data_IF_947757016270
#
_entry.id   IF_947757016270
#
_cell.length_a   1.000
_cell.length_b   1.000
_cell.length_c   1.000
_cell.angle_alpha   90.00
_cell.angle_beta   90.00
_cell.angle_gamma   90.00
#
_symmetry.space_group_name_H-M   'P 1'
#
loop_
_entity.id
_entity.type
_entity.pdbx_description
1 polymer ?
#
# COMPACT_ATOMS: atom_id res chain seq x y z
N UNK A 1 67.81 -29.05 7.95
CA UNK A 1 66.36 -29.68 7.78
C UNK A 1 66.33 -28.60 8.94
N UNK A 2 65.86 -27.70 8.62
CA UNK A 2 65.11 -26.76 9.74
C UNK A 2 64.94 -25.38 9.29
N UNK A 3 63.75 -25.23 8.47
CA UNK A 3 63.08 -24.37 7.94
C UNK A 3 61.24 -24.16 7.45
N UNK A 4 60.75 -25.30 7.34
CA UNK A 4 59.83 -25.85 6.85
C UNK A 4 58.56 -25.60 7.36
N UNK A 5 58.64 -25.06 9.12
CA UNK A 5 57.41 -25.29 10.21
C UNK A 5 57.44 -23.87 10.70
N UNK A 6 57.39 -22.84 10.08
CA UNK A 6 56.84 -21.77 10.37
C UNK A 6 55.79 -21.20 9.70
N UNK A 7 55.91 -21.60 8.45
CA UNK A 7 55.09 -20.50 7.09
C UNK A 7 53.58 -21.06 7.25
N UNK A 8 53.56 -22.43 8.06
CA UNK A 8 52.04 -22.95 8.19
C UNK A 8 51.41 -21.94 9.29
N UNK A 9 51.74 -21.29 9.95
CA UNK A 9 51.25 -20.94 11.45
C UNK A 9 51.07 -19.06 10.89
N UNK A 10 51.16 -18.90 10.06
CA UNK A 10 50.79 -17.50 9.45
C UNK A 10 49.57 -17.49 8.73
N UNK A 11 48.79 -18.32 7.87
CA UNK A 11 47.33 -18.46 6.64
C UNK A 11 46.51 -18.32 7.75
N UNK A 12 46.64 -19.11 9.16
CA UNK A 12 45.54 -19.16 10.01
C UNK A 12 44.66 -17.99 10.96
N UNK A 13 45.63 -16.89 10.46
CA UNK A 13 44.67 -15.71 11.29
C UNK A 13 44.63 -14.67 10.41
N UNK A 14 43.54 -15.25 9.38
CA UNK A 14 43.07 -14.05 8.55
C UNK A 14 41.87 -14.20 8.24
N UNK A 15 40.91 -15.36 9.05
CA UNK A 15 39.85 -15.66 9.07
C UNK A 15 38.92 -14.82 10.02
N UNK A 16 38.88 -13.46 10.22
CA UNK A 16 38.01 -12.89 10.82
C UNK A 16 36.92 -12.62 10.54
N UNK A 17 36.01 -13.49 10.24
CA UNK A 17 34.42 -13.30 10.09
C UNK A 17 33.54 -11.93 10.14
N UNK A 18 33.93 -11.34 8.96
CA UNK A 18 32.83 -10.16 8.62
C UNK A 18 31.14 -10.60 9.05
N UNK A 19 31.19 -10.30 10.16
CA UNK A 19 29.58 -10.46 10.39
C UNK A 19 29.09 -9.52 10.27
N UNK A 20 28.34 -9.08 9.15
CA UNK A 20 27.69 -8.45 8.47
C UNK A 20 26.89 -8.13 9.06
N UNK A 21 26.36 -7.49 9.80
CA UNK A 21 25.12 -6.80 10.52
C UNK A 21 24.30 -6.41 9.62
N UNK A 22 23.58 -6.87 8.99
CA UNK A 22 22.11 -6.81 7.79
C UNK A 22 21.25 -5.91 9.32
N UNK A 23 21.48 -4.93 9.49
CA UNK A 23 20.73 -3.95 9.88
C UNK A 23 18.96 -3.86 8.89
N UNK A 24 18.45 -4.65 9.39
CA UNK A 24 17.00 -4.79 8.41
C UNK A 24 16.35 -3.39 8.75
N UNK A 25 16.81 -2.62 7.69
CA UNK A 25 15.90 -1.18 7.90
C UNK A 25 14.58 -1.58 7.88
N UNK A 26 13.93 -1.36 9.05
CA UNK A 26 12.36 -1.39 9.77
C UNK A 26 11.73 -0.17 8.42
N UNK A 27 11.01 -0.84 7.17
CA UNK A 27 10.33 0.10 6.68
C UNK A 27 9.77 0.93 7.46
N UNK A 28 9.08 2.14 7.77
CA UNK A 28 8.48 2.76 8.16
C UNK A 28 7.19 2.80 6.86
N UNK A 29 6.58 1.91 7.42
CA UNK A 29 4.99 2.13 6.20
C UNK A 29 4.37 3.44 6.21
N UNK A 30 3.46 4.06 5.94
CA UNK A 30 2.14 4.54 6.38
C UNK A 30 1.32 3.83 6.73
N UNK A 31 0.76 3.72 8.22
CA UNK A 31 -0.42 2.89 7.99
C UNK A 31 -1.42 2.69 7.21
N UNK A 32 -1.92 4.15 6.64
CA UNK A 32 -2.95 4.44 5.90
C UNK A 32 -2.51 5.79 4.77
N UNK A 33 -2.73 5.05 3.82
CA UNK A 33 -2.75 5.79 2.48
C UNK A 33 -4.30 6.28 1.55
N UNK A 34 -3.62 7.37 0.46
CA UNK A 34 -5.41 7.11 -0.60
C UNK A 34 -4.24 7.03 -1.92
N UNK A 35 -4.95 6.18 -2.43
CA UNK A 35 -4.77 5.67 -3.77
C UNK A 35 -5.27 6.75 -5.04
N UNK A 36 -4.73 8.35 -5.10
CA UNK A 36 -5.31 9.40 -6.11
C UNK A 36 -4.66 9.76 -6.94
N UNK A 37 -4.40 9.44 -7.99
CA UNK A 37 -4.04 9.54 -9.60
C UNK A 37 -3.93 10.95 -9.76
N UNK A 38 -2.81 11.62 -10.66
CA UNK A 38 -2.20 12.85 -11.05
C UNK A 38 -3.56 13.57 -11.48
N UNK A 39 -4.54 13.69 -11.58
CA UNK A 39 -5.46 14.19 -12.28
C UNK A 39 -7.01 14.23 -12.19
N UNK A 40 -7.35 13.32 -10.98
CA UNK A 40 -8.93 12.79 -10.46
C UNK A 40 -8.82 13.31 -8.93
N UNK A 41 -9.89 14.04 -8.59
CA UNK A 41 -10.37 13.90 -7.46
C UNK A 41 -10.38 12.50 -7.22
N UNK A 42 -9.88 11.12 -6.48
CA UNK A 42 -10.22 9.89 -7.07
C UNK A 42 -11.58 9.36 -6.63
N UNK A 43 -12.37 9.99 -6.04
CA UNK A 43 -14.11 10.16 -6.35
C UNK A 43 -14.73 10.00 -7.46
N UNK A 44 -14.87 8.50 -7.93
CA UNK A 44 -16.26 8.15 -8.51
C UNK A 44 -16.98 8.95 -8.14
N UNK A 45 -17.92 9.19 -9.32
CA UNK A 45 -19.42 10.18 -8.61
C UNK A 45 -20.35 9.06 -9.29
N UNK A 46 -21.05 8.99 -8.35
CA UNK A 46 -22.70 8.00 -9.00
C UNK A 46 -23.88 8.75 -8.67
N UNK A 47 -23.92 9.19 -9.84
CA UNK A 47 -25.12 10.29 -9.89
C UNK A 47 -26.89 10.12 -9.36
N UNK A 48 -26.43 8.48 -10.12
CA UNK A 48 -28.01 7.44 -9.85
C UNK A 48 -28.07 7.26 -8.29
N UNK A 49 -27.03 6.77 -7.48
CA UNK A 49 -26.94 7.28 -6.18
C UNK A 49 -26.73 8.31 -5.33
N UNK A 50 -26.36 9.78 -5.86
CA UNK A 50 -25.86 10.33 -5.68
C UNK A 50 -25.02 10.70 -4.72
N UNK A 51 -24.15 9.84 -5.17
CA UNK A 51 -22.55 9.71 -4.15
C UNK A 51 -21.21 9.86 -4.90
N UNK A 52 -20.48 9.96 -3.94
CA UNK A 52 -19.09 10.20 -4.22
C UNK A 52 -18.17 9.07 -3.47
N UNK A 53 -17.51 8.14 -4.38
CA UNK A 53 -16.30 7.01 -3.56
C UNK A 53 -15.12 7.31 -3.94
N UNK A 54 -13.96 6.77 -3.21
CA UNK A 54 -12.61 7.04 -3.27
C UNK A 54 -12.15 5.10 -2.75
N UNK A 55 -11.02 4.68 -3.35
CA UNK A 55 -10.28 3.85 -2.38
C UNK A 55 -9.48 3.87 -1.11
N UNK A 56 -9.33 4.09 -0.39
CA UNK A 56 -8.78 3.84 1.10
C UNK A 56 -7.71 2.59 1.37
N UNK A 57 -6.64 2.53 1.47
CA UNK A 57 -5.77 1.78 1.84
C UNK A 57 -5.42 1.84 3.41
N UNK A 58 -5.59 0.93 4.35
CA UNK A 58 -5.37 0.95 5.50
C UNK A 58 -4.41 -0.56 5.89
N UNK A 59 -3.25 -0.45 6.38
CA UNK A 59 -1.94 -1.57 6.46
C UNK A 59 -2.25 -3.00 7.11
N UNK A 60 -2.29 -3.78 7.17
CA UNK A 60 -2.91 -4.76 7.62
C UNK A 60 -2.28 -4.58 9.25
N UNK A 61 -2.28 -5.09 10.19
CA UNK A 61 -1.61 -5.49 11.56
C UNK A 61 -0.32 -5.92 11.80
N UNK A 62 0.26 -6.23 12.88
CA UNK A 62 1.49 -5.62 12.86
C UNK A 62 2.47 -7.04 11.73
N UNK A 63 3.42 -6.62 11.25
CA UNK A 63 4.82 -7.63 10.39
C UNK A 63 3.75 -8.12 8.60
N UNK A 64 2.79 -7.20 8.44
CA UNK A 64 1.90 -7.19 7.03
C UNK A 64 2.51 -6.36 6.16
N UNK A 65 2.84 -6.84 5.30
CA UNK A 65 3.41 -5.70 3.48
C UNK A 65 2.07 -5.98 3.11
N UNK A 66 0.51 -6.12 3.36
CA UNK A 66 -0.59 -6.27 2.80
C UNK A 66 -1.29 -4.96 3.33
N UNK A 67 -2.72 -4.30 2.65
CA UNK A 67 -2.70 -2.94 2.85
C UNK A 67 -4.59 -3.95 2.75
N UNK A 68 -5.64 -3.24 3.75
CA UNK A 68 -6.77 -3.80 3.39
C UNK A 68 -7.47 -2.77 2.81
N UNK A 69 -8.24 -3.08 1.69
CA UNK A 69 -8.71 -1.85 0.39
C UNK A 69 -10.15 -1.48 1.25
N UNK A 70 -9.93 -0.16 1.48
CA UNK A 70 -11.28 0.31 2.05
C UNK A 70 -12.38 1.60 0.98
N UNK A 71 -13.83 1.10 1.01
CA UNK A 71 -14.23 2.47 -0.05
C UNK A 71 -14.48 3.19 0.76
N UNK A 72 -13.71 4.60 0.80
CA UNK A 72 -14.69 5.63 1.32
C UNK A 72 -16.12 6.21 0.62
N UNK A 73 -17.12 6.54 1.06
CA UNK A 73 -18.19 6.88 -0.17
C UNK A 73 -18.75 7.98 0.71
N UNK A 74 -19.03 9.22 0.05
CA UNK A 74 -19.43 10.65 0.42
C UNK A 74 -21.12 10.79 0.12
N UNK A 75 -22.08 10.84 0.36
CA UNK A 75 -23.13 11.17 0.03
C UNK A 75 -23.64 12.27 -0.09
N UNK A 76 -24.32 12.58 -1.16
CA UNK A 76 -24.66 14.17 -1.17
C UNK A 76 -25.85 14.61 -0.17
N UNK A 77 -26.24 14.27 0.75
CA UNK A 77 -27.61 14.56 1.68
C UNK A 77 -26.80 14.52 2.90
N UNK A 78 -25.48 13.82 3.07
CA UNK A 78 -24.60 14.22 4.59
C UNK A 78 -23.26 14.76 3.68
N UNK A 79 -22.80 16.04 3.23
CA UNK A 79 -21.71 15.64 2.06
C UNK A 79 -20.81 16.37 3.53
N UNK A 80 -20.76 16.47 4.74
CA UNK A 80 -20.05 16.22 5.78
C UNK A 80 -19.54 15.37 6.26
N UNK A 81 -19.72 13.66 5.80
CA UNK A 81 -19.54 12.70 6.30
C UNK A 81 -19.05 11.65 5.14
N UNK A 82 -17.72 11.53 5.92
CA UNK A 82 -17.02 10.30 4.56
C UNK A 82 -17.24 8.64 5.57
N UNK A 83 -17.99 8.21 5.15
CA UNK A 83 -18.52 6.52 5.39
C UNK A 83 -17.60 5.21 5.05
N UNK A 84 -16.67 4.61 5.89
CA UNK A 84 -16.28 3.82 5.74
C UNK A 84 -16.81 2.29 5.47
N UNK A 85 -16.44 2.17 3.67
CA UNK A 85 -17.02 0.77 3.69
C UNK A 85 -15.53 -0.39 3.66
N UNK A 86 -15.49 -1.46 4.49
CA UNK A 86 -14.93 -2.30 4.30
C UNK A 86 -14.70 -3.71 3.34
N UNK A 87 -14.25 -3.06 2.49
CA UNK A 87 -14.24 -4.43 0.73
C UNK A 87 -14.30 -5.76 1.18
N UNK A 88 -13.40 -6.25 2.10
CA UNK A 88 -13.43 -7.83 2.52
C UNK A 88 -14.75 -8.26 3.29
N UNK A 89 -15.01 -7.46 4.43
CA UNK A 89 -16.50 -7.69 5.38
C UNK A 89 -17.63 -7.18 4.46
N UNK A 90 -17.46 -6.65 3.51
CA UNK A 90 -18.75 -6.03 3.03
C UNK A 90 -19.35 -5.21 4.04
N UNK A 91 -18.96 -4.42 5.21
CA UNK A 91 -19.47 -4.05 6.04
C UNK A 91 -19.00 -2.26 6.08
N UNK A 92 -20.01 -1.79 6.74
CA UNK A 92 -19.36 0.04 7.03
C UNK A 92 -18.88 -0.01 8.47
N UNK A 93 -17.96 0.47 8.49
CA UNK A 93 -16.56 0.60 9.77
C UNK A 93 -16.65 1.66 10.86
N UNK A 94 -17.12 2.14 9.93
CA UNK A 94 -17.15 3.57 10.76
C UNK A 94 -17.57 5.07 9.88
N UNK A 95 -17.31 6.35 10.44
CA UNK A 95 -17.19 7.49 9.39
C UNK A 95 -15.65 8.64 9.91
N UNK A 96 -15.51 9.32 8.99
CA UNK A 96 -15.06 10.86 9.36
C UNK A 96 -16.10 11.69 8.48
N UNK A 97 -16.38 12.96 10.48
CA UNK A 97 -16.36 14.25 10.17
C UNK A 97 -15.96 15.08 9.27
N UNK A 98 -16.03 15.44 8.17
CA UNK A 98 -15.29 16.59 7.44
C UNK A 98 -14.86 17.85 8.04
N UNK A 99 -16.10 18.08 9.27
CA UNK A 99 -16.01 19.51 9.43
C UNK A 99 -15.28 19.75 11.00
N UNK A 100 -15.38 18.68 12.12
CA UNK A 100 -14.18 18.50 12.74
C UNK A 100 -13.41 17.57 12.50
N UNK A 101 -13.01 17.14 11.34
CA UNK A 101 -12.12 16.06 11.20
C UNK A 101 -11.31 15.30 12.32
N UNK A 102 -12.71 14.56 12.79
CA UNK A 102 -12.79 13.30 13.43
C UNK A 102 -13.22 12.33 12.79
N UNK A 103 -13.14 10.54 13.55
CA UNK A 103 -13.49 9.49 13.08
C UNK A 103 -14.21 9.25 14.36
N UNK A 104 -15.22 8.61 13.91
CA UNK A 104 -16.31 7.67 14.75
C UNK A 104 -16.22 5.84 14.15
N UNK A 105 -16.24 5.02 14.82
CA UNK A 105 -15.62 3.91 14.57
C UNK A 105 -16.55 3.12 15.28
N UNK A 106 -17.77 2.41 14.69
CA UNK A 106 -18.53 1.64 14.62
C UNK A 106 -18.06 0.60 15.62
N UNK A 107 -18.64 -0.11 16.77
CA UNK A 107 -18.77 -1.13 17.56
C UNK A 107 -19.08 -1.90 16.41
N UNK A 108 -18.18 -3.27 16.46
CA UNK A 108 -18.70 -4.93 15.56
C UNK A 108 -19.97 -5.03 14.88
N UNK A 109 -20.34 -5.43 16.42
CA UNK A 109 -22.28 -5.39 16.61
C UNK A 109 -23.49 -4.67 16.06
N UNK A 110 -22.35 -3.89 15.81
CA UNK A 110 -23.32 -2.18 14.66
C UNK A 110 -22.83 -2.57 13.46
N UNK A 111 -21.93 -2.74 13.07
CA UNK A 111 -21.78 -2.81 11.76
C UNK A 111 -22.55 -3.38 10.35
N UNK A 112 -23.19 -2.92 9.85
CA UNK A 112 -23.78 -3.38 8.69
C UNK A 112 -23.30 -3.86 7.39
N UNK A 113 -23.93 -3.95 5.96
CA UNK A 113 -23.54 -3.60 5.09
C UNK A 113 -24.26 -2.54 3.88
N UNK A 114 -25.12 -2.04 4.74
CA UNK A 114 -26.21 -0.81 3.87
C UNK A 114 -26.11 0.22 5.13
N UNK A 115 -25.73 1.15 4.55
CA UNK A 115 -25.55 2.19 5.48
C UNK A 115 -27.11 2.56 5.86
N UNK A 116 -28.23 2.31 5.56
CA UNK A 116 -29.41 2.67 5.68
C UNK A 116 -29.57 1.59 6.89
N UNK A 117 -28.94 0.93 7.39
CA UNK A 117 -29.48 -0.11 7.98
C UNK A 117 -28.70 0.47 9.69
N UNK A 118 -27.68 0.73 9.42
CA UNK A 118 -26.91 2.04 10.78
C UNK A 118 -27.86 2.79 11.42
N UNK A 119 -28.22 2.54 12.42
CA UNK A 119 -28.52 3.91 12.75
C UNK A 119 -27.67 5.19 13.44
N UNK A 120 -28.07 6.26 13.08
CA UNK A 120 -27.45 7.33 13.38
C UNK A 120 -26.51 7.29 14.44
N UNK A 121 -27.60 7.04 15.67
CA UNK A 121 -27.04 7.25 17.46
C UNK A 121 -26.10 5.81 17.65
N UNK A 122 -25.67 5.35 16.66
CA UNK A 122 -24.74 3.99 16.80
C UNK A 122 -23.15 4.18 16.29
N UNK A 123 -22.98 5.51 16.12
CA UNK A 123 -22.07 6.29 15.72
C UNK A 123 -21.04 6.93 16.92
N UNK A 124 -19.99 6.37 17.76
CA UNK A 124 -19.78 6.68 18.85
C UNK A 124 -19.62 8.54 18.63
N UNK A 125 -19.16 9.30 19.49
CA UNK A 125 -18.88 10.57 19.32
C UNK A 125 -17.43 10.47 18.90
N UNK A 126 -17.42 11.82 18.00
CA UNK A 126 -15.97 11.86 17.27
C UNK A 126 -14.70 11.80 17.96
N UNK A 127 -13.67 11.11 17.53
CA UNK A 127 -12.54 10.83 18.51
C UNK A 127 -11.32 10.79 17.16
N UNK A 128 -9.79 11.07 17.78
CA UNK A 128 -8.99 10.66 16.85
C UNK A 128 -8.75 9.58 16.09
N UNK A 129 -8.69 9.40 14.89
CA UNK A 129 -8.18 8.36 13.61
C UNK A 129 -7.87 7.35 14.88
N UNK A 130 -8.26 5.72 14.63
CA UNK A 130 -8.41 4.99 14.98
C UNK A 130 -6.97 4.14 14.64
N UNK A 131 -6.45 3.29 15.29
CA UNK A 131 -5.44 2.53 14.68
C UNK A 131 -5.51 1.62 13.86
N UNK A 132 -5.18 1.11 13.17
CA UNK A 132 -5.45 -0.12 12.38
C UNK A 132 -5.80 -1.64 12.55
N UNK A 133 -5.78 -1.54 13.86
CA UNK A 133 -5.90 -3.28 14.86
C UNK A 133 -7.01 -2.40 15.61
N UNK A 134 -7.87 -0.99 15.59
CA UNK A 134 -9.12 -0.94 15.95
C UNK A 134 -10.16 -1.19 14.82
N UNK A 135 -9.29 -0.56 13.65
CA UNK A 135 -10.51 -0.54 12.44
C UNK A 135 -11.02 -1.75 12.15
N UNK A 136 -9.89 -2.81 11.99
CA UNK A 136 -9.90 -4.07 11.87
C UNK A 136 -10.27 -5.08 12.28
N UNK A 137 -11.23 -5.89 12.83
CA UNK A 137 -11.13 -7.17 13.60
C UNK A 137 -10.51 -7.96 12.92
N UNK A 138 -9.50 -9.06 13.55
CA UNK A 138 -8.51 -9.68 13.90
C UNK A 138 -9.07 -10.67 12.54
N UNK A 139 -8.55 -11.11 11.38
CA UNK A 139 -9.28 -12.61 10.65
C UNK A 139 -9.89 -13.61 11.47
N UNK A 140 -10.41 -14.26 11.04
CA UNK A 140 -11.29 -15.79 12.35
C UNK A 140 -9.88 -16.43 11.86
N UNK A 141 -9.06 -16.53 13.06
CA UNK A 141 -7.91 -17.55 12.82
C UNK A 141 -9.32 -18.98 12.70
N UNK A 142 -8.54 -19.14 11.16
CA UNK A 142 -9.34 -20.58 10.48
C UNK A 142 -7.89 -21.91 11.57
N UNK A 143 -7.70 -22.23 12.85
CA UNK A 143 -7.06 -22.86 12.81
C UNK A 143 -7.53 -24.44 12.12
N UNK A 144 -7.44 -24.82 10.87
CA UNK A 144 -7.43 -25.84 10.49
C UNK A 144 -6.67 -27.12 11.48
N UNK A 145 -7.43 -27.26 12.40
CA UNK A 145 -8.05 -28.82 12.76
C UNK A 145 -9.03 -29.27 13.70
N UNK A 146 -9.90 -29.57 13.73
CA UNK A 146 -10.78 -30.21 14.50
C UNK A 146 -11.53 -29.98 15.93
N UNK A 147 -12.77 -30.07 15.87
CA UNK A 147 -13.56 -29.70 17.35
C UNK A 147 -13.72 -28.59 18.10
N UNK A 148 -14.95 -28.15 17.78
CA UNK A 148 -15.78 -27.76 18.87
C UNK A 148 -15.06 -25.97 18.92
N UNK A 149 -16.14 -24.97 18.38
CA UNK A 149 -16.39 -23.93 18.92
C UNK A 149 -17.28 -23.77 20.28
N UNK A 150 -16.88 -23.62 21.60
CA UNK A 150 -17.12 -23.53 22.51
C UNK A 150 -16.32 -21.92 23.08
N UNK A 151 -17.32 -20.92 23.03
CA UNK A 151 -16.62 -19.40 23.44
C UNK A 151 -16.66 -19.59 25.14
N UNK A 152 -15.98 -19.19 25.49
CA UNK A 152 -15.58 -19.27 27.12
C UNK A 152 -15.18 -17.71 26.93
N UNK A 153 -16.56 -17.10 27.60
CA UNK A 153 -15.84 -15.98 28.59
C UNK A 153 -15.04 -16.06 29.33
N UNK A 154 -14.12 -15.47 29.33
CA UNK A 154 -13.18 -14.48 30.68
C UNK A 154 -11.81 -14.15 30.21
N UNK A 155 -11.80 -12.96 30.60
CA UNK A 155 -10.74 -12.07 30.83
C UNK A 155 -10.58 -10.91 31.29
N UNK A 156 -10.29 -10.73 32.30
CA UNK A 156 -10.64 -9.52 33.16
C UNK A 156 -9.41 -9.03 33.08
N UNK A 157 -8.66 -8.07 32.40
CA UNK A 157 -7.41 -7.42 32.26
C UNK A 157 -6.96 -5.90 32.23
N UNK A 158 -6.60 -5.13 32.88
CA UNK A 158 -6.89 -4.22 33.05
C UNK A 158 -6.07 -3.52 32.80
N UNK A 159 -5.58 -2.64 31.40
CA UNK A 159 -4.36 -1.78 31.03
C UNK A 159 -4.19 -0.77 31.84
N UNK A 160 -3.30 -0.24 32.46
CA UNK A 160 -2.61 0.89 33.35
C UNK A 160 -1.84 1.18 31.55
N UNK A 161 -2.09 1.95 30.86
CA UNK A 161 -1.81 3.02 29.91
C UNK A 161 -0.90 3.79 30.40
N UNK A 162 0.55 3.61 30.03
CA UNK A 162 1.81 4.37 30.50
C UNK A 162 1.65 5.46 28.63
N UNK A 163 1.38 7.01 28.80
CA UNK A 163 2.11 7.31 28.18
C UNK A 163 3.11 7.73 27.22
N UNK A 164 3.16 7.03 26.03
CA UNK A 164 4.13 6.82 25.20
C UNK A 164 4.52 8.38 24.22
N UNK A 165 5.33 9.20 24.43
CA UNK A 165 5.70 10.95 23.54
C UNK A 165 5.52 10.45 22.19
N UNK A 166 4.83 11.14 21.26
CA UNK A 166 4.17 11.01 19.81
C UNK A 166 5.93 11.04 19.51
N UNK A 167 5.79 10.36 18.40
CA UNK A 167 7.41 10.58 17.58
C UNK A 167 7.44 11.94 16.76
N UNK A 168 8.65 12.54 17.14
CA UNK A 168 9.30 13.58 16.43
C UNK A 168 9.05 13.74 14.86
N UNK A 169 8.01 14.68 14.34
CA UNK A 169 8.25 14.50 13.12
C UNK A 169 9.21 14.93 12.14
N UNK A 170 10.11 13.81 11.81
CA UNK A 170 11.10 13.87 10.75
C UNK A 170 10.87 14.94 9.72
N UNK A 171 11.70 15.99 9.51
CA UNK A 171 11.68 16.77 8.31
C UNK A 171 12.95 16.15 7.85
N UNK A 172 12.40 15.85 7.01
CA UNK A 172 13.28 15.34 5.75
C UNK A 172 14.33 16.35 4.80
N UNK A 173 15.54 16.35 4.41
CA UNK A 173 16.27 17.68 3.86
C UNK A 173 15.82 17.78 2.78
N UNK A 174 16.13 19.01 2.16
CA UNK A 174 15.07 19.61 0.80
C UNK A 174 16.12 18.39 -0.22
N UNK A 175 15.21 17.96 -1.10
CA UNK A 175 15.69 17.73 -2.17
C UNK A 175 15.86 18.53 -3.21
N UNK A 176 16.88 18.45 -4.02
CA UNK A 176 17.20 19.26 -5.65
C UNK A 176 17.78 18.17 -6.01
N UNK A 177 17.42 17.81 -7.20
CA UNK A 177 16.70 18.62 -8.59
C UNK A 177 16.04 17.47 -9.02
N UNK A 178 14.27 17.52 -9.09
CA UNK A 178 13.70 16.95 -9.65
C UNK A 178 13.06 15.83 -8.75
N UNK A 179 13.92 14.75 -9.33
CA UNK A 179 13.23 13.44 -9.06
C UNK A 179 14.16 12.51 -8.71
N UNK A 180 14.97 12.58 -6.96
CA UNK A 180 16.22 11.52 -6.68
C UNK A 180 15.33 10.16 -6.84
N UNK A 181 15.94 9.24 -7.28
CA UNK A 181 15.59 7.90 -7.33
C UNK A 181 14.96 6.90 -8.25
N UNK A 182 13.60 7.87 -8.73
CA UNK A 182 12.74 7.03 -9.69
C UNK A 182 13.12 6.51 -10.99
N UNK A 183 13.75 7.42 -11.57
CA UNK A 183 14.77 6.76 -12.64
C UNK A 183 15.97 5.48 -12.70
N UNK A 184 16.15 5.08 -11.46
CA UNK A 184 16.74 3.54 -10.98
C UNK A 184 16.14 3.20 -9.85
N UNK A 185 15.44 2.88 -9.68
CA UNK A 185 14.35 2.13 -8.69
C UNK A 185 13.97 0.56 -9.40
N UNK A 186 13.21 -0.16 -8.07
CA UNK A 186 12.68 -1.42 -8.22
C UNK A 186 11.54 -1.51 -7.09
N UNK A 187 10.59 -1.87 -7.80
CA UNK A 187 9.29 -2.03 -7.66
C UNK A 187 8.56 -3.99 -7.80
N UNK A 188 8.21 -3.97 -6.50
CA UNK A 188 6.96 -4.81 -6.66
C UNK A 188 5.70 -4.19 -6.96
N UNK A 189 4.56 -4.91 -8.03
CA UNK A 189 3.88 -4.03 -8.78
C UNK A 189 2.81 -5.33 -9.29
N UNK A 190 1.53 -5.18 -9.91
CA UNK A 190 0.92 -6.35 -9.93
C UNK A 190 -0.32 -4.94 -10.93
N UNK A 191 -0.82 -5.94 -12.06
CA UNK A 191 -1.52 -5.21 -13.09
C UNK A 191 -2.93 -5.82 -13.60
N UNK A 192 -3.64 -5.85 -13.61
CA UNK A 192 -5.12 -5.78 -14.36
C UNK A 192 -5.43 -6.49 -15.63
N UNK A 193 -5.15 -7.71 -16.27
CA UNK A 193 -5.88 -7.98 -17.95
C UNK A 193 -7.27 -7.45 -18.28
N UNK A 194 -7.86 -7.70 -19.65
CA UNK A 194 -9.31 -7.99 -19.78
C UNK A 194 -10.36 -8.46 -19.28
N UNK A 195 -10.11 -9.65 -18.65
CA UNK A 195 -10.83 -10.93 -17.88
C UNK A 195 -10.75 -10.61 -16.30
N UNK A 196 -9.69 -9.78 -16.03
CA UNK A 196 -9.76 -8.98 -14.54
C UNK A 196 -9.24 -9.53 -13.71
N UNK A 197 -7.75 -10.95 -14.13
CA UNK A 197 -6.93 -11.08 -13.79
C UNK A 197 -6.05 -10.10 -12.87
N UNK A 198 -5.68 -10.57 -11.97
CA UNK A 198 -4.40 -9.66 -11.54
C UNK A 198 -3.06 -10.74 -11.51
N UNK A 199 -2.25 -9.83 -12.41
CA UNK A 199 -0.78 -10.59 -12.57
C UNK A 199 0.30 -9.78 -11.53
N UNK A 200 1.27 -11.00 -11.29
CA UNK A 200 2.05 -9.87 -10.30
C UNK A 200 3.42 -9.60 -11.59
N UNK A 201 3.93 -9.10 -10.90
CA UNK A 201 5.77 -8.52 -11.66
C UNK A 201 6.48 -7.89 -10.90
N UNK A 202 7.83 -7.57 -11.36
CA UNK A 202 8.34 -7.05 -10.60
C UNK A 202 8.85 -5.84 -11.57
N UNK A 203 9.38 -4.67 -11.60
CA UNK A 203 9.68 -3.11 -12.54
C UNK A 203 10.95 -2.95 -12.27
N UNK A 204 11.63 -2.81 -13.10
CA UNK A 204 12.88 -1.77 -13.02
C UNK A 204 13.34 -1.05 -13.71
N UNK A 205 13.21 0.46 -13.39
CA UNK A 205 13.62 1.42 -13.94
C UNK A 205 14.75 1.61 -14.28
N UNK A 206 15.70 2.23 -15.10
CA UNK A 206 17.55 2.40 -15.37
C UNK A 206 17.22 3.69 -16.49
N UNK A 207 17.22 4.99 -16.21
CA UNK A 207 16.91 6.00 -16.78
C UNK A 207 15.43 5.96 -17.95
N UNK A 208 15.95 6.36 -18.80
CA UNK A 208 14.81 6.04 -20.24
C UNK A 208 14.59 4.84 -20.68
N UNK A 209 14.88 3.38 -19.79
CA UNK A 209 14.42 2.15 -20.11
C UNK A 209 14.23 1.38 -18.67
N UNK A 210 13.86 -0.31 -19.06
CA UNK A 210 13.58 -0.74 -17.57
C UNK A 210 13.42 -2.24 -18.06
N UNK A 211 12.84 -2.53 -17.36
CA UNK A 211 12.53 -4.49 -17.54
C UNK A 211 11.67 -4.66 -16.45
N UNK A 212 10.78 -5.70 -16.73
CA UNK A 212 9.76 -6.52 -15.84
C UNK A 212 9.90 -7.82 -15.70
N UNK A 213 9.60 -8.26 -14.80
CA UNK A 213 9.75 -9.80 -14.87
C UNK A 213 8.29 -10.25 -14.52
N UNK A 214 7.47 -10.91 -14.80
CA UNK A 214 5.81 -11.74 -14.07
C UNK A 214 7.06 -12.75 -12.98
N UNK A 215 6.07 -12.99 -12.08
CA UNK A 215 6.62 -13.34 -10.65
C UNK A 215 6.33 -15.28 -11.05
N UNK A 216 5.61 -15.21 -11.85
CA UNK A 216 5.23 -17.05 -12.19
C UNK A 216 5.28 -17.21 -13.57
N UNK A 217 6.85 -16.78 -13.86
CA UNK A 217 6.89 -16.24 -15.33
C UNK A 217 8.27 -16.08 -15.86
N UNK A 218 9.34 -17.12 -16.57
CA UNK A 218 10.61 -16.67 -16.69
C UNK A 218 10.45 -15.52 -17.95
N UNK A 219 9.28 -15.40 -18.47
CA UNK A 219 8.83 -14.32 -19.31
C UNK A 219 9.53 -12.46 -18.53
N UNK A 220 10.28 -12.16 -19.30
CA UNK A 220 10.86 -10.97 -19.09
C UNK A 220 10.68 -9.76 -20.24
N UNK A 221 9.63 -8.96 -19.86
CA UNK A 221 9.24 -7.74 -20.55
C UNK A 221 9.97 -6.51 -20.47
N UNK A 222 10.77 -5.59 -21.64
CA UNK A 222 11.04 -4.71 -21.52
C UNK A 222 10.45 -3.42 -21.48
N UNK A 223 10.46 -2.39 -20.81
CA UNK A 223 10.20 -1.32 -20.67
C UNK A 223 11.01 0.01 -21.39
N UNK A 224 11.08 1.09 -22.17
CA UNK A 224 11.11 1.76 -23.38
C UNK A 224 10.67 3.19 -23.14
N UNK A 225 11.11 4.38 -23.78
CA UNK A 225 10.73 5.45 -24.09
C UNK A 225 10.39 5.78 -22.64
N UNK A 226 10.81 5.48 -21.76
CA UNK A 226 10.29 6.52 -20.28
C UNK A 226 10.65 7.66 -20.15
N UNK A 227 9.68 8.69 -19.42
CA UNK A 227 9.67 9.90 -19.77
C UNK A 227 9.12 9.77 -18.52
N UNK A 228 9.85 11.17 -17.64
CA UNK A 228 8.94 11.48 -16.09
C UNK A 228 8.75 12.73 -16.28
N UNK A 229 7.24 13.25 -15.73
CA UNK A 229 7.19 14.44 -15.74
C UNK A 229 6.59 15.11 -14.39
N UNK A 230 6.92 16.42 -13.99
CA UNK A 230 6.50 16.84 -12.55
C UNK A 230 4.63 17.46 -13.04
N UNK A 231 3.93 16.75 -11.93
CA UNK A 231 2.64 17.39 -11.87
C UNK A 231 2.62 18.11 -10.66
N UNK A 232 1.32 18.60 -10.13
CA UNK A 232 1.24 19.67 -9.14
C UNK A 232 1.38 18.72 -7.99
N UNK A 233 1.18 17.76 -8.09
CA UNK A 233 0.63 16.37 -6.90
C UNK A 233 1.55 15.22 -6.48
N UNK A 234 1.53 14.55 -8.35
CA UNK A 234 2.56 13.85 -8.56
C UNK A 234 3.70 13.57 -9.48
N UNK A 235 4.19 12.61 -9.98
CA UNK A 235 5.16 12.38 -10.78
C UNK A 235 4.56 11.28 -12.05
N UNK A 236 3.78 11.95 -12.74
CA UNK A 236 4.18 10.75 -14.14
C UNK A 236 5.55 10.00 -14.86
N UNK A 237 5.08 9.16 -14.71
CA UNK A 237 6.34 8.15 -15.55
C UNK A 237 5.37 7.67 -16.60
N UNK A 238 5.48 7.76 -17.94
CA UNK A 238 4.97 7.16 -18.59
C UNK A 238 6.15 6.32 -19.54
N UNK A 239 5.69 5.69 -20.99
CA UNK A 239 6.72 4.70 -21.43
C UNK A 239 5.99 3.95 -22.56
N UNK A 240 6.73 3.01 -22.99
CA UNK A 240 6.56 1.63 -23.76
C UNK A 240 6.84 0.64 -22.98
N UNK A 241 5.71 -0.10 -23.18
CA UNK A 241 6.01 -1.92 -22.49
C UNK A 241 6.35 -2.78 -23.90
N UNK A 242 6.85 -3.94 -23.84
CA UNK A 242 6.98 -4.83 -24.37
C UNK A 242 6.75 -6.22 -23.47
N UNK A 243 6.29 -7.44 -24.17
CA UNK A 243 6.50 -8.90 -24.15
C UNK A 243 6.37 -9.89 -25.22
N UNK A 244 7.44 -10.41 -25.67
CA UNK A 244 7.13 -11.11 -26.89
C UNK A 244 6.73 -10.76 -28.17
N UNK A 245 6.43 -10.72 -28.68
CA UNK A 245 5.76 -10.30 -29.45
C UNK A 245 4.57 -9.03 -29.61
N UNK A 246 4.34 -9.00 -28.48
CA UNK A 246 3.48 -7.88 -27.80
C UNK A 246 4.01 -6.68 -27.22
N UNK A 247 3.01 -5.45 -27.12
CA UNK A 247 4.13 -4.24 -26.79
C UNK A 247 2.49 -2.72 -26.84
N UNK A 248 3.03 -2.14 -25.99
CA UNK A 248 1.94 -1.13 -25.49
C UNK A 248 2.60 0.14 -25.03
N UNK A 249 1.58 0.86 -24.22
CA UNK A 249 1.88 1.94 -23.58
C UNK A 249 1.56 2.16 -21.97
N UNK A 250 2.27 2.74 -20.78
CA UNK A 250 2.03 3.03 -19.87
C UNK A 250 1.75 4.20 -19.27
N UNK A 251 1.35 4.50 -18.14
CA UNK A 251 1.38 6.14 -17.60
C UNK A 251 0.93 5.71 -16.01
N UNK A 252 2.28 5.72 -15.35
CA UNK A 252 1.96 5.57 -13.78
C UNK A 252 2.05 7.15 -13.39
N UNK A 253 1.18 7.13 -11.91
CA UNK A 253 1.58 8.13 -11.35
C UNK A 253 2.12 8.27 -9.76
N UNK A 254 3.03 8.86 -9.62
CA UNK A 254 3.56 8.36 -7.86
C UNK A 254 3.42 10.12 -7.14
N UNK A 255 2.39 9.86 -5.86
CA UNK A 255 2.61 10.74 -5.39
C UNK A 255 4.00 11.56 -4.73
N UNK A 256 3.96 12.41 -4.91
CA UNK A 256 5.18 13.32 -4.23
C UNK A 256 5.09 13.46 -2.50
N UNK A 257 3.66 12.56 -2.06
CA UNK A 257 3.72 12.92 -0.83
C UNK A 257 3.98 11.33 -0.23
N UNK A 258 4.24 10.54 -1.34
CA UNK A 258 4.49 9.39 -1.07
C UNK A 258 5.12 8.43 -1.89
N UNK A 259 6.49 8.90 -2.39
CA UNK A 259 7.22 8.33 -3.31
C UNK A 259 7.72 6.88 -3.39
N UNK A 260 7.01 6.03 -2.54
CA UNK A 260 6.90 4.53 -2.54
C UNK A 260 6.12 4.14 -3.20
N UNK A 261 5.42 4.34 -3.60
CA UNK A 261 3.61 3.86 -4.05
C UNK A 261 3.91 4.10 -5.84
N UNK A 262 3.19 3.39 -6.69
CA UNK A 262 2.32 4.52 -7.31
C UNK A 262 0.87 3.14 -7.64
N UNK A 263 0.02 4.41 -9.16
CA UNK A 263 -0.82 3.38 -9.72
C UNK A 263 -1.11 3.89 -11.05
N UNK A 264 -1.26 3.54 -12.08
CA UNK A 264 -1.76 4.03 -13.37
C UNK A 264 -2.47 2.81 -14.17
N UNK A 265 -2.09 3.10 -15.31
CA UNK A 265 -2.52 2.57 -16.44
C UNK A 265 -2.16 1.62 -17.65
N UNK A 266 -1.97 1.09 -18.42
CA UNK A 266 -1.39 0.27 -19.35
C UNK A 266 -2.30 0.11 -20.73
N UNK A 267 -2.12 -0.05 -21.73
CA UNK A 267 -2.85 -0.67 -22.81
C UNK A 267 -1.82 -0.59 -24.20
N UNK A 268 -2.83 -1.26 -25.21
CA UNK A 268 -1.65 -1.43 -26.43
C UNK A 268 -2.26 0.03 -27.63
N UNK A 269 -2.39 0.97 -26.98
CA UNK A 269 -2.72 1.83 -28.29
C UNK A 269 -2.56 3.51 -27.37
N UNK A 270 -1.62 4.02 -27.77
CA UNK A 270 -1.67 5.50 -26.97
C UNK A 270 -3.22 5.82 -26.35
N UNK A 271 -2.90 6.73 -25.53
CA UNK A 271 -4.36 6.38 -25.23
C UNK A 271 -5.77 5.49 -24.74
N UNK A 272 -5.39 4.36 -25.18
CA UNK A 272 -6.48 3.26 -24.53
C UNK A 272 -5.97 2.44 -23.10
N UNK A 273 -6.95 2.41 -22.54
CA UNK A 273 -7.01 1.96 -20.99
C UNK A 273 -7.50 0.60 -21.10
N UNK A 274 -6.52 -0.23 -21.09
CA UNK A 274 -6.70 -1.59 -21.20
C UNK A 274 -6.50 -2.46 -19.40
N UNK A 275 -6.00 -1.52 -19.08
CA UNK A 275 -5.84 -2.25 -17.58
C UNK A 275 -5.41 -1.28 -16.61
N UNK A 276 -4.89 -1.87 -15.47
CA UNK A 276 -4.76 -0.58 -14.05
C UNK A 276 -3.08 -1.19 -13.73
N UNK A 277 -2.35 -0.67 -13.28
CA UNK A 277 -0.89 -0.97 -12.75
C UNK A 277 -0.82 -0.27 -11.68
N UNK A 278 -0.49 -1.39 -10.32
CA UNK A 278 -0.29 -0.12 -8.97
C UNK A 278 1.20 -1.05 -8.76
N UNK A 279 2.11 -0.53 -7.72
CA UNK A 279 3.33 -0.99 -7.29
C UNK A 279 3.63 -0.19 -6.19
N UNK A 280 4.69 -1.43 -5.58
CA UNK A 280 5.72 -0.53 -3.94
C UNK A 280 6.82 -0.80 -4.37
N UNK A 281 7.57 0.38 -3.66
CA UNK A 281 9.26 0.62 -4.37
C UNK A 281 9.67 -0.34 -2.99
N UNK A 282 10.66 -1.13 -3.80
CA UNK A 282 11.58 -2.01 -3.03
C UNK A 282 12.77 -0.78 -2.37
N UNK A 283 13.32 -1.30 -1.37
CA UNK A 283 14.16 -0.97 -0.56
C UNK A 283 15.54 -0.97 -1.42
N UNK A 284 16.56 -0.51 -1.57
CA UNK A 284 18.07 -0.53 -2.45
C UNK A 284 18.40 -1.26 -1.07
#
# INVERSE_FOLDING_TARGET
MRLANFLILLVFILLTSISVVFAQVQLQHPDQFYTNGDKTDGWSRDSEKRLRSTFWFAKNPENSLEYQQQIVIVYDEAPDKAYYFDSTTKKFIGRFDLASEQYSLLRPEYRRGRIDDIDESWFPPPSNLPTIGEMFEPPPVCVQENFLCLIEADNDISPTTVVRPSPVKMMMPPPTAQFPRLHESSWDTSYTIDDGSRIRARVEFKGSRGAYRLADSEAVGALSNIQYSSGQDAISIAGQWSLSNNGGYFLFSVPKDNMDVFWGEWGFARNSIYGTWSGIRRPR
#
